data_IF_063379324063
#
_entry.id   IF_063379324063
#
_cell.length_a   1.000
_cell.length_b   1.000
_cell.length_c   1.000
_cell.angle_alpha   90.00
_cell.angle_beta   90.00
_cell.angle_gamma   90.00
#
_symmetry.space_group_name_H-M   'P 1'
#
loop_
_entity.id
_entity.type
_entity.pdbx_description
1 polymer ?
#
# COMPACT_ATOMS: atom_id res chain seq x y z
N UNK A 1 -76.05 23.42 -11.01
CA UNK A 1 -75.70 22.04 -10.09
C UNK A 1 -74.17 21.27 -10.83
N UNK A 2 -73.31 20.95 -10.60
CA UNK A 2 -71.69 20.53 -11.51
C UNK A 2 -71.44 19.90 -9.96
N UNK A 3 -71.37 18.36 -10.44
CA UNK A 3 -71.11 17.12 -9.94
C UNK A 3 -69.75 17.15 -10.14
N UNK A 4 -68.78 17.58 -9.10
CA UNK A 4 -67.80 16.91 -8.75
C UNK A 4 -66.99 15.43 -8.36
N UNK A 5 -66.76 15.15 -9.57
CA UNK A 5 -66.50 13.42 -9.57
C UNK A 5 -65.23 13.34 -8.99
N UNK A 6 -65.07 13.21 -7.46
CA UNK A 6 -63.84 12.30 -7.04
C UNK A 6 -63.03 11.24 -6.91
N UNK A 7 -62.79 10.95 -8.07
CA UNK A 7 -62.30 9.66 -8.75
C UNK A 7 -60.46 9.77 -7.59
N UNK A 8 -60.37 8.92 -6.85
CA UNK A 8 -58.80 8.68 -6.64
C UNK A 8 -58.02 8.24 -7.48
N UNK A 9 -57.13 8.93 -8.15
CA UNK A 9 -56.17 8.33 -8.57
C UNK A 9 -54.84 7.82 -7.63
N UNK A 10 -54.97 6.56 -7.33
CA UNK A 10 -54.17 6.05 -6.22
C UNK A 10 -52.94 4.96 -6.80
N UNK A 11 -53.00 5.47 -8.19
CA UNK A 11 -52.64 4.34 -9.15
C UNK A 11 -50.99 5.08 -9.48
N UNK A 12 -50.36 5.45 -8.49
CA UNK A 12 -48.67 5.56 -8.62
C UNK A 12 -48.09 4.28 -8.37
N UNK A 13 -47.59 3.57 -9.98
CA UNK A 13 -46.55 2.41 -9.94
C UNK A 13 -45.35 3.11 -8.93
N UNK A 14 -45.58 2.13 -7.53
CA UNK A 14 -44.75 1.63 -6.82
C UNK A 14 -43.64 1.19 -7.79
N UNK A 15 -42.16 1.99 -7.27
CA UNK A 15 -40.95 1.58 -8.72
C UNK A 15 -40.60 0.16 -8.05
N UNK A 16 -40.44 -0.99 -8.86
CA UNK A 16 -40.58 -2.35 -8.98
C UNK A 16 -39.37 -2.48 -7.91
N UNK A 17 -39.76 -3.46 -6.43
CA UNK A 17 -38.74 -3.25 -5.85
C UNK A 17 -37.70 -3.68 -6.28
N UNK A 18 -36.52 -3.14 -5.81
CA UNK A 18 -35.18 -3.49 -6.07
C UNK A 18 -34.73 -4.64 -6.01
N UNK A 19 -34.70 -5.32 -6.86
CA UNK A 19 -34.66 -6.78 -6.95
C UNK A 19 -33.15 -6.79 -5.99
N UNK A 20 -33.14 -7.49 -5.27
CA UNK A 20 -31.48 -7.45 -3.81
C UNK A 20 -31.28 -8.52 -4.37
N UNK A 21 -30.27 -8.62 -5.01
CA UNK A 21 -29.30 -9.66 -5.51
C UNK A 21 -29.59 -10.66 -4.27
N UNK A 22 -29.69 -12.23 -4.25
CA UNK A 22 -29.62 -12.97 -3.26
C UNK A 22 -27.63 -13.41 -3.20
N UNK A 23 -27.39 -13.14 -1.60
CA UNK A 23 -26.50 -13.65 -1.60
C UNK A 23 -25.41 -14.90 -2.00
N UNK A 24 -26.16 -15.46 -3.02
CA UNK A 24 -26.09 -16.44 -3.64
C UNK A 24 -25.25 -15.66 -5.03
N UNK A 25 -25.99 -14.51 -5.30
CA UNK A 25 -25.56 -13.95 -6.74
C UNK A 25 -24.01 -13.65 -6.85
N UNK A 26 -23.38 -14.23 -8.18
CA UNK A 26 -21.88 -14.08 -8.15
C UNK A 26 -21.70 -12.42 -8.59
N UNK A 27 -20.77 -11.87 -7.47
CA UNK A 27 -20.43 -10.06 -7.59
C UNK A 27 -20.79 -9.29 -6.11
N UNK A 28 -22.00 -9.81 -5.44
CA UNK A 28 -22.26 -9.16 -4.60
C UNK A 28 -21.89 -9.98 -2.95
N UNK A 29 -21.86 -10.75 -2.83
CA UNK A 29 -21.44 -11.67 -1.35
C UNK A 29 -20.73 -13.14 -1.68
N UNK A 30 -19.73 -13.49 -3.02
CA UNK A 30 -18.98 -14.53 -3.27
C UNK A 30 -18.46 -14.59 -1.75
N UNK A 31 -18.45 -14.73 -0.97
CA UNK A 31 -18.08 -14.91 0.12
C UNK A 31 -18.77 -15.86 1.36
N UNK A 32 -18.87 -16.81 1.38
CA UNK A 32 -19.90 -17.28 1.90
C UNK A 32 -18.62 -18.03 3.74
N UNK A 33 -19.11 -17.43 4.73
CA UNK A 33 -18.39 -17.40 6.25
C UNK A 33 -18.91 -19.06 5.87
N UNK A 34 -17.21 -19.52 6.70
CA UNK A 34 -17.67 -20.98 7.68
C UNK A 34 -18.76 -21.03 8.38
N UNK A 35 -18.96 -22.14 8.87
CA UNK A 35 -19.82 -22.58 9.72
C UNK A 35 -19.04 -22.13 11.54
N UNK A 36 -17.82 -22.86 11.35
CA UNK A 36 -17.41 -22.44 12.72
C UNK A 36 -16.39 -21.07 12.24
N UNK A 37 -16.12 -20.55 13.20
CA UNK A 37 -15.44 -19.15 12.80
C UNK A 37 -13.69 -19.43 12.76
N UNK A 38 -13.12 -19.08 11.56
CA UNK A 38 -11.39 -19.27 11.98
C UNK A 38 -11.12 -18.60 13.00
N UNK A 39 -9.66 -19.14 13.81
CA UNK A 39 -9.32 -18.48 14.85
C UNK A 39 -8.88 -16.65 14.56
N UNK A 40 -8.21 -16.61 13.51
CA UNK A 40 -8.03 -14.99 13.40
C UNK A 40 -9.32 -14.09 13.00
N UNK A 41 -10.36 -14.87 12.30
CA UNK A 41 -11.42 -14.07 12.48
C UNK A 41 -11.82 -13.79 13.93
N UNK A 42 -11.69 -14.57 14.72
CA UNK A 42 -11.70 -14.11 16.14
C UNK A 42 -10.60 -13.14 16.68
N UNK A 43 -9.27 -13.04 16.33
CA UNK A 43 -8.25 -12.30 16.63
C UNK A 43 -8.65 -10.71 15.70
N UNK A 44 -8.73 -11.03 14.37
CA UNK A 44 -8.67 -9.44 13.80
C UNK A 44 -10.40 -9.00 13.93
N UNK A 45 -11.34 -9.80 14.73
CA UNK A 45 -12.34 -8.40 15.39
C UNK A 45 -12.09 -7.61 15.74
N UNK A 46 -10.47 -7.53 16.67
CA UNK A 46 -10.00 -6.45 17.65
C UNK A 46 -8.84 -6.16 17.00
N UNK A 47 -8.69 -4.69 16.81
CA UNK A 47 -7.72 -4.21 16.48
C UNK A 47 -6.48 -4.57 16.56
N UNK A 48 -6.16 -4.64 17.95
CA UNK A 48 -4.68 -4.88 19.29
C UNK A 48 -4.69 -6.55 18.87
N UNK A 49 -5.35 -6.93 18.17
CA UNK A 49 -5.23 -8.93 17.99
C UNK A 49 -4.93 -8.36 16.86
N UNK A 50 -5.48 -8.01 15.96
CA UNK A 50 -4.47 -8.07 14.36
C UNK A 50 -2.94 -7.16 14.47
N UNK A 51 -3.29 -6.22 15.18
CA UNK A 51 -1.81 -5.83 15.27
C UNK A 51 -1.07 -6.30 15.74
N UNK A 52 -0.97 -6.96 16.60
CA UNK A 52 -0.40 -7.86 17.39
C UNK A 52 0.30 -9.06 16.25
N UNK A 53 -0.48 -10.27 15.67
CA UNK A 53 -0.55 -10.50 14.35
C UNK A 53 0.38 -10.17 13.38
N UNK A 54 0.08 -8.96 12.83
CA UNK A 54 0.96 -7.94 12.20
C UNK A 54 2.34 -8.16 12.09
N UNK A 55 2.46 -7.54 13.38
CA UNK A 55 3.57 -7.51 14.24
C UNK A 55 4.56 -8.62 14.34
N UNK A 56 3.55 -9.55 14.59
CA UNK A 56 4.90 -10.68 14.90
C UNK A 56 5.51 -10.91 13.09
N UNK A 57 4.76 -10.85 12.28
CA UNK A 57 5.06 -10.95 10.65
C UNK A 57 5.89 -9.94 9.99
N UNK A 58 5.63 -9.17 10.61
CA UNK A 58 6.75 -7.89 10.26
C UNK A 58 7.77 -7.85 10.90
N UNK A 59 8.39 -8.46 12.31
CA UNK A 59 9.08 -8.19 12.87
C UNK A 59 10.05 -9.98 12.04
N UNK A 60 9.31 -10.81 11.60
CA UNK A 60 10.08 -12.13 10.41
C UNK A 60 10.50 -11.47 9.52
N UNK A 61 9.96 -10.67 8.55
CA UNK A 61 10.06 -10.01 7.37
C UNK A 61 11.50 -8.81 7.91
N UNK A 62 11.32 -8.44 8.39
CA UNK A 62 12.81 -7.15 8.82
C UNK A 62 14.09 -7.97 9.39
N UNK A 63 13.68 -8.72 9.76
CA UNK A 63 14.97 -9.49 10.14
C UNK A 63 15.32 -10.69 8.94
N UNK A 64 14.79 -10.47 7.82
CA UNK A 64 14.73 -11.03 6.89
C UNK A 64 14.37 -12.52 6.96
N UNK A 65 13.65 -13.20 7.53
CA UNK A 65 13.24 -14.35 7.95
C UNK A 65 12.32 -14.78 6.78
N UNK A 66 12.44 -14.58 5.28
CA UNK A 66 10.92 -14.48 4.86
C UNK A 66 10.83 -15.70 4.52
N UNK A 67 11.41 -17.09 4.67
CA UNK A 67 11.15 -18.20 4.36
C UNK A 67 10.04 -18.70 6.04
N UNK A 68 10.09 -17.84 7.31
CA UNK A 68 9.33 -18.67 8.72
C UNK A 68 8.09 -17.34 8.22
N UNK A 69 8.27 -16.30 7.51
CA UNK A 69 7.07 -15.51 6.88
C UNK A 69 6.37 -16.55 6.16
N UNK A 70 6.54 -17.08 5.45
CA UNK A 70 5.70 -17.66 4.03
C UNK A 70 4.87 -18.66 5.20
N UNK A 71 5.94 -19.80 5.90
CA UNK A 71 5.39 -21.07 6.25
C UNK A 71 3.90 -20.13 7.34
N UNK A 72 4.42 -19.23 8.06
CA UNK A 72 3.01 -18.61 8.81
C UNK A 72 2.00 -18.11 8.20
N UNK A 73 2.74 -17.55 6.71
CA UNK A 73 1.25 -17.36 6.10
C UNK A 73 0.67 -18.15 5.36
N UNK A 74 1.22 -19.03 4.72
CA UNK A 74 0.69 -20.40 4.37
C UNK A 74 -0.51 -21.20 5.40
N UNK A 75 0.31 -22.02 6.61
CA UNK A 75 -0.81 -21.58 7.80
C UNK A 75 -2.04 -21.18 7.73
N UNK A 76 -1.83 -19.87 7.97
CA UNK A 76 -2.97 -18.76 8.32
C UNK A 76 -4.11 -18.88 7.46
N UNK A 77 -3.26 -18.90 5.64
CA UNK A 77 -4.23 -19.53 4.54
C UNK A 77 -5.55 -20.89 4.75
N UNK A 78 -4.60 -22.02 5.22
CA UNK A 78 -5.06 -23.03 4.84
C UNK A 78 -6.71 -22.95 5.83
N UNK A 79 -6.91 -22.44 6.47
CA UNK A 79 -8.39 -22.61 7.01
C UNK A 79 -9.64 -21.74 5.90
N UNK A 80 -8.99 -20.90 4.70
CA UNK A 80 -9.46 -20.15 3.86
C UNK A 80 -9.75 -20.91 2.63
N UNK A 81 -11.02 -20.77 1.88
CA UNK A 81 -11.29 -21.37 0.84
C UNK A 81 -11.90 -20.06 -0.31
N UNK A 82 -11.88 -18.90 0.47
CA UNK A 82 -12.25 -17.70 -0.76
C UNK A 82 -11.40 -17.74 -1.79
N UNK A 83 -12.36 -17.10 -3.09
CA UNK A 83 -11.25 -16.48 -4.04
C UNK A 83 -10.02 -15.81 -3.75
N UNK A 84 -9.48 -15.30 -2.74
CA UNK A 84 -8.32 -14.29 -2.66
C UNK A 84 -7.69 -15.86 -2.21
N UNK A 85 -7.90 -16.16 -1.04
CA UNK A 85 -7.44 -17.35 -0.35
C UNK A 85 -6.83 -18.40 -1.12
N UNK A 86 -7.64 -18.65 -2.40
CA UNK A 86 -7.12 -20.23 -3.14
C UNK A 86 -5.97 -18.96 -4.43
N UNK A 87 -6.45 -18.10 -4.60
CA UNK A 87 -5.24 -17.06 -5.07
C UNK A 87 -3.47 -16.98 -4.56
N UNK A 88 -4.01 -17.01 -3.25
CA UNK A 88 -2.76 -16.82 -3.00
C UNK A 88 -2.28 -17.82 -2.21
N UNK A 89 -2.56 -19.36 -2.16
CA UNK A 89 -2.09 -20.81 -2.31
C UNK A 89 -1.62 -20.95 -3.80
N UNK A 90 -1.63 -20.70 -4.72
CA UNK A 90 -1.36 -20.49 -5.95
C UNK A 90 -0.24 -20.37 -6.10
N UNK A 91 0.49 -18.60 -5.72
CA UNK A 91 1.21 -18.13 -5.82
C UNK A 91 2.86 -18.47 -5.06
N UNK A 92 3.35 -19.25 -5.76
CA UNK A 92 4.77 -19.62 -5.33
C UNK A 92 5.71 -18.49 -5.30
N UNK A 93 6.68 -18.86 -4.37
CA UNK A 93 7.93 -17.83 -3.95
C UNK A 93 8.81 -17.83 -5.35
N UNK A 94 8.85 -19.19 -6.28
CA UNK A 94 9.38 -18.95 -7.10
C UNK A 94 8.86 -18.50 -8.56
N UNK A 95 7.58 -18.71 -8.54
CA UNK A 95 6.24 -17.58 -9.83
C UNK A 95 6.57 -16.57 -9.74
N UNK A 96 7.78 -15.81 -9.14
CA UNK A 96 7.71 -14.33 -8.57
C UNK A 96 8.94 -13.82 -9.06
N UNK A 97 9.51 -13.35 -9.94
CA UNK A 97 10.69 -12.45 -10.40
C UNK A 97 10.64 -11.06 -10.42
N UNK A 98 11.97 -10.64 -9.85
CA UNK A 98 12.70 -9.09 -10.41
C UNK A 98 12.82 -9.23 -11.60
N UNK A 99 12.71 -8.26 -12.90
CA UNK A 99 13.00 -8.33 -14.04
C UNK A 99 13.92 -6.97 -14.47
N UNK A 100 15.03 -7.11 -14.84
CA UNK A 100 15.90 -5.96 -15.21
C UNK A 100 17.14 -5.48 -14.52
N UNK A 101 17.34 -6.00 -13.90
CA UNK A 101 18.61 -6.35 -12.76
C UNK A 101 20.32 -6.86 -13.41
N UNK A 102 19.90 -7.37 -14.99
CA UNK A 102 20.97 -7.39 -15.44
C UNK A 102 21.69 -6.36 -16.52
N UNK A 103 20.29 -5.49 -16.45
CA UNK A 103 21.09 -4.05 -17.50
C UNK A 103 21.82 -3.08 -16.46
N UNK A 104 21.36 -3.08 -15.05
CA UNK A 104 22.03 -2.44 -13.39
C UNK A 104 23.17 -2.09 -13.49
N UNK A 105 24.41 -3.78 -13.77
CA UNK A 105 25.56 -3.05 -13.98
C UNK A 105 26.31 -2.66 -14.93
N UNK A 106 25.88 -2.76 -16.17
CA UNK A 106 26.80 -2.38 -17.31
C UNK A 106 25.93 -0.39 -17.26
N UNK A 107 24.36 0.06 -16.73
CA UNK A 107 24.62 1.57 -16.55
C UNK A 107 24.86 2.01 -15.21
N UNK A 108 25.91 1.41 -14.25
CA UNK A 108 26.27 1.62 -13.10
C UNK A 108 27.74 1.78 -13.42
N UNK A 109 28.62 1.00 -14.50
CA UNK A 109 29.91 1.07 -14.91
C UNK A 109 29.89 2.10 -15.78
N UNK A 110 28.99 2.41 -16.76
CA UNK A 110 29.38 3.90 -17.02
C UNK A 110 28.52 5.14 -16.66
N UNK A 111 28.35 4.77 -15.20
CA UNK A 111 27.66 6.03 -14.09
C UNK A 111 29.17 6.85 -14.04
N UNK A 112 29.10 8.02 -14.19
CA UNK A 112 30.52 9.05 -13.69
C UNK A 112 30.21 9.59 -12.31
N UNK A 113 28.94 9.86 -12.04
CA UNK A 113 28.93 9.66 -10.58
C UNK A 113 29.53 9.18 -9.45
N UNK A 114 28.64 9.29 -8.29
CA UNK A 114 29.65 9.09 -6.65
C UNK A 114 29.37 7.23 -6.93
N UNK A 115 29.74 6.56 -6.64
CA UNK A 115 29.62 4.83 -6.49
C UNK A 115 28.82 4.97 -5.70
N UNK A 116 27.49 3.84 -6.26
CA UNK A 116 26.25 3.79 -5.67
C UNK A 116 26.82 2.78 -4.26
N UNK A 117 26.28 3.21 -3.34
CA UNK A 117 26.34 2.35 -1.85
C UNK A 117 24.91 2.20 -1.35
N UNK A 118 23.82 2.46 -1.76
CA UNK A 118 22.64 1.90 -1.53
C UNK A 118 21.65 1.68 -2.91
N UNK A 119 20.65 1.10 -3.02
CA UNK A 119 19.48 0.88 -4.05
C UNK A 119 18.07 0.85 -2.63
N UNK A 120 17.37 1.43 -3.25
CA UNK A 120 15.46 1.46 -2.56
C UNK A 120 14.87 1.08 -3.26
N UNK A 121 13.90 -0.04 -3.20
CA UNK A 121 12.85 -0.94 -3.89
C UNK A 121 12.22 -0.91 -2.95
N UNK A 122 10.63 0.15 -3.77
CA UNK A 122 9.74 0.46 -3.43
C UNK A 122 7.96 -0.53 -3.83
N UNK A 123 7.65 -1.67 -3.60
CA UNK A 123 6.52 -1.70 -4.08
C UNK A 123 5.50 -1.15 -3.92
N UNK A 124 5.06 -0.54 -5.07
CA UNK A 124 3.43 0.56 -4.64
C UNK A 124 2.35 -0.21 -5.68
N UNK A 125 1.67 0.83 -5.55
CA UNK A 125 0.10 1.13 -6.76
C UNK A 125 -0.16 2.41 -7.10
N UNK A 126 -0.30 2.26 -8.82
CA UNK A 126 -0.47 3.48 -8.96
C UNK A 126 -1.93 4.15 -8.49
N UNK A 127 -2.56 5.29 -8.39
CA UNK A 127 -3.42 5.96 -7.39
C UNK A 127 -4.70 5.41 -8.70
N UNK A 128 -6.23 5.45 -8.09
CA UNK A 128 -7.02 5.44 -8.80
C UNK A 128 -7.46 3.92 -9.39
N UNK A 129 -6.42 2.95 -9.16
CA UNK A 129 -6.54 1.66 -10.52
C UNK A 129 -8.06 1.00 -9.69
N UNK A 130 -8.64 1.16 -8.61
CA UNK A 130 -9.90 0.49 -7.91
C UNK A 130 -11.09 0.59 -9.23
N UNK A 131 -10.97 2.03 -10.01
CA UNK A 131 -11.73 2.21 -10.77
C UNK A 131 -11.64 1.60 -12.29
N UNK A 132 -10.92 0.69 -12.58
CA UNK A 132 -9.88 -0.18 -13.84
C UNK A 132 -10.38 -0.86 -13.78
N UNK A 133 -11.93 -1.39 -14.74
CA UNK A 133 -11.94 -3.30 -14.48
C UNK A 133 -11.80 -4.04 -15.99
N UNK A 134 -11.35 -5.14 -15.47
CA UNK A 134 -11.40 -5.70 -16.63
C UNK A 134 -9.40 -6.11 -17.55
N UNK A 135 -9.28 -5.27 -16.60
CA UNK A 135 -7.44 -5.46 -17.19
C UNK A 135 -6.29 -5.78 -15.62
N UNK A 136 -5.84 -6.57 -15.35
CA UNK A 136 -4.79 -6.98 -14.54
C UNK A 136 -4.09 -6.08 -14.42
N UNK A 137 -3.66 -5.63 -13.33
CA UNK A 137 -2.56 -4.77 -12.44
C UNK A 137 -1.37 -5.07 -11.86
N UNK A 138 -0.07 -4.62 -12.64
CA UNK A 138 0.93 -5.22 -12.26
C UNK A 138 1.03 -4.25 -11.11
N UNK A 139 2.11 -4.89 -9.91
CA UNK A 139 2.16 -3.41 -8.84
C UNK A 139 3.86 -2.66 -9.52
N UNK A 140 3.41 -1.93 -9.20
CA UNK A 140 4.62 -0.73 -9.57
C UNK A 140 6.48 -0.69 -8.42
N UNK A 141 6.89 -0.54 -9.01
CA UNK A 141 8.04 -0.44 -8.50
C UNK A 141 8.94 1.04 -8.48
N UNK A 142 8.97 1.37 -6.95
CA UNK A 142 9.70 2.53 -7.44
C UNK A 142 11.25 2.60 -6.96
N UNK A 143 12.18 2.85 -7.73
CA UNK A 143 13.38 2.68 -7.22
C UNK A 143 14.26 3.80 -7.18
N UNK A 144 15.41 3.70 -6.29
CA UNK A 144 16.15 4.79 -5.75
C UNK A 144 17.46 4.59 -5.67
N UNK A 145 18.21 4.87 -6.68
CA UNK A 145 19.89 4.72 -6.29
C UNK A 145 20.41 5.80 -5.53
N UNK A 146 21.48 5.14 -4.71
CA UNK A 146 22.03 6.75 -3.53
C UNK A 146 23.59 5.43 -3.65
N UNK A 147 24.25 7.38 -2.85
CA UNK A 147 25.58 6.94 -3.01
C UNK A 147 26.15 7.59 -1.38
N UNK A 148 26.91 7.19 -0.57
CA UNK A 148 27.60 7.58 0.50
C UNK A 148 27.59 9.41 0.66
N UNK A 149 27.59 10.11 -0.23
CA UNK A 149 27.35 11.69 0.40
C UNK A 149 25.85 12.14 0.51
N UNK A 150 24.92 10.91 0.66
CA UNK A 150 23.55 11.44 0.93
C UNK A 150 23.08 10.80 2.53
N UNK A 151 23.74 9.68 2.68
CA UNK A 151 23.98 9.23 3.44
C UNK A 151 25.24 8.14 4.00
N UNK A 152 25.46 7.81 4.98
CA UNK A 152 26.61 6.91 5.21
C UNK A 152 26.86 5.21 4.56
N UNK A 153 25.70 5.12 3.58
CA UNK A 153 24.96 3.52 4.21
C UNK A 153 25.94 2.28 3.93
N UNK A 154 27.16 2.36 3.55
CA UNK A 154 28.55 1.87 3.35
C UNK A 154 29.43 1.32 4.93
N UNK A 155 28.44 2.07 6.46
CA UNK A 155 29.47 2.27 7.10
C UNK A 155 28.08 1.87 8.32
N UNK A 156 26.72 2.25 8.30
CA UNK A 156 25.65 2.25 9.00
C UNK A 156 25.14 0.27 9.09
N UNK A 157 24.97 0.15 10.11
CA UNK A 157 24.48 -1.35 10.83
C UNK A 157 23.27 -1.39 10.26
N UNK A 158 22.85 -2.58 9.51
CA UNK A 158 21.66 -2.62 8.98
C UNK A 158 20.42 -2.52 9.88
N UNK A 159 20.02 -2.62 11.54
CA UNK A 159 19.73 -1.79 12.60
C UNK A 159 19.48 -0.46 13.05
N UNK A 160 20.46 0.73 12.24
CA UNK A 160 20.87 2.00 11.87
C UNK A 160 19.84 2.34 10.57
N UNK A 161 19.92 1.73 9.75
CA UNK A 161 19.19 1.58 8.21
C UNK A 161 17.65 1.64 8.82
N UNK A 162 17.25 0.80 9.26
CA UNK A 162 15.64 0.19 9.66
C UNK A 162 15.07 1.59 10.59
N UNK A 163 16.38 1.97 11.15
CA UNK A 163 15.70 2.73 12.25
C UNK A 163 15.60 4.30 11.46
N UNK A 164 16.25 4.42 10.36
CA UNK A 164 16.39 5.56 9.82
C UNK A 164 14.95 5.63 8.62
N UNK A 165 14.59 4.48 8.15
CA UNK A 165 13.97 4.23 6.94
C UNK A 165 12.18 4.36 7.97
N UNK A 166 12.28 4.40 9.55
CA UNK A 166 11.24 4.24 10.19
C UNK A 166 11.07 5.74 10.61
N UNK A 167 11.53 6.80 10.14
CA UNK A 167 11.33 8.50 9.76
C UNK A 167 10.39 8.58 9.46
N UNK A 168 9.64 9.64 9.52
CA UNK A 168 9.00 10.18 8.48
C UNK A 168 9.62 10.69 7.49
N UNK A 169 10.94 11.46 7.63
CA UNK A 169 11.44 11.72 5.91
C UNK A 169 13.04 11.18 6.49
N UNK A 170 13.14 9.94 6.13
CA UNK A 170 14.94 9.37 6.01
C UNK A 170 16.13 10.30 5.53
N UNK A 171 17.10 10.60 6.10
CA UNK A 171 17.96 11.76 6.04
C UNK A 171 18.49 11.88 4.16
N UNK A 172 18.28 10.49 3.76
CA UNK A 172 18.31 10.56 1.91
C UNK A 172 17.47 10.67 1.15
N UNK A 173 16.23 10.91 1.63
CA UNK A 173 14.61 11.31 0.67
C UNK A 173 15.40 12.78 -0.35
N UNK A 174 15.32 12.54 -1.83
CA UNK A 174 15.50 13.47 -2.43
C UNK A 174 16.19 13.78 -2.96
N UNK A 175 17.41 12.89 -2.37
CA UNK A 175 19.25 13.00 -2.65
C UNK A 175 19.45 11.94 -3.46
N UNK A 176 18.73 10.91 -4.35
CA UNK A 176 18.64 10.12 -5.59
C UNK A 176 19.80 10.60 -6.37
N UNK A 177 20.18 9.43 -6.90
CA UNK A 177 21.22 9.36 -8.25
C UNK A 177 20.48 10.09 -9.97
N UNK A 178 21.29 10.60 -10.29
CA UNK A 178 19.99 10.84 -11.50
C UNK A 178 20.39 10.00 -12.44
N UNK A 179 19.91 8.52 -12.48
CA UNK A 179 20.30 7.10 -13.30
C UNK A 179 18.85 6.27 -13.78
N UNK A 180 19.29 7.09 -14.97
CA UNK A 180 17.49 6.30 -15.75
C UNK A 180 17.60 5.09 -15.50
N UNK A 181 17.09 3.89 -14.98
CA UNK A 181 16.99 2.99 -14.77
C UNK A 181 15.21 2.39 -14.55
N UNK A 182 15.37 1.20 -14.88
CA UNK A 182 13.73 0.62 -14.83
C UNK A 182 13.73 -0.98 -14.39
N UNK A 183 13.16 -1.35 -13.62
CA UNK A 183 12.70 -2.57 -12.68
C UNK A 183 10.83 -3.38 -12.91
N UNK A 184 11.25 -4.21 -12.91
CA UNK A 184 9.56 -5.01 -13.05
C UNK A 184 9.57 -6.00 -11.91
N UNK A 185 8.22 -6.07 -11.77
CA UNK A 185 8.04 -7.16 -10.67
C UNK A 185 6.79 -8.31 -11.65
N UNK A 186 7.22 -9.39 -11.88
CA UNK A 186 6.04 -10.19 -12.78
C UNK A 186 5.33 -11.70 -11.18
N UNK A 187 4.46 -11.78 -12.06
CA UNK A 187 3.58 -13.11 -11.49
C UNK A 187 2.96 -12.91 -9.82
N UNK A 188 2.41 -11.72 -9.97
CA UNK A 188 2.14 -10.90 -9.07
C UNK A 188 0.50 -9.98 -9.39
N UNK A 189 0.19 -9.72 -10.96
CA UNK A 189 -1.06 -9.28 -11.38
C UNK A 189 -2.18 -9.72 -10.97
N UNK A 190 -2.55 -11.26 -10.94
CA UNK A 190 -3.99 -11.52 -10.34
C UNK A 190 -3.76 -11.53 -9.40
N UNK A 191 -2.92 -11.00 -7.95
CA UNK A 191 -3.17 -10.97 -6.79
C UNK A 191 -3.41 -9.42 -6.33
N UNK A 192 -2.33 -8.88 -7.01
CA UNK A 192 -2.18 -7.69 -7.45
C UNK A 192 -3.62 -6.58 -7.54
N UNK A 193 -4.21 -7.00 -8.58
CA UNK A 193 -5.74 -7.16 -8.58
C UNK A 193 -6.93 -7.08 -7.93
N UNK A 194 -6.72 -8.36 -7.24
CA UNK A 194 -7.59 -9.01 -6.88
C UNK A 194 -7.43 -8.34 -5.17
N UNK A 195 -6.58 -7.72 -4.64
CA UNK A 195 -6.73 -6.88 -3.49
C UNK A 195 -6.83 -5.32 -3.84
N UNK A 196 -6.45 -4.40 -4.95
CA UNK A 196 -6.98 -3.54 -5.64
C UNK A 196 -8.82 -3.24 -5.11
N UNK A 197 -8.53 -4.49 -6.12
CA UNK A 197 -10.38 -4.43 -5.71
C UNK A 197 -11.17 -5.03 -4.82
N UNK A 198 -10.60 -5.89 -3.61
CA UNK A 198 -10.88 -6.26 -2.67
C UNK A 198 -12.07 -5.62 -1.96
N UNK A 199 -13.67 -5.71 -2.07
CA UNK A 199 -14.53 -4.89 -1.64
C UNK A 199 -13.93 -4.91 0.28
N UNK A 200 -13.72 -5.92 0.78
CA UNK A 200 -13.52 -6.29 2.19
C UNK A 200 -12.21 -5.54 2.79
N UNK A 201 -11.95 -4.54 2.29
CA UNK A 201 -10.83 -3.95 2.55
C UNK A 201 -11.04 -2.96 3.62
N UNK A 202 -12.07 -2.59 3.49
CA UNK A 202 -12.85 -1.33 4.42
C UNK A 202 -13.60 -1.91 5.92
N UNK A 203 -13.56 -3.17 6.28
CA UNK A 203 -14.17 -3.94 7.57
C UNK A 203 -13.92 -3.36 8.78
N UNK A 204 -15.03 -1.92 8.78
CA UNK A 204 -15.40 -1.50 10.32
C UNK A 204 -15.97 -2.05 11.22
N UNK A 205 -14.94 -2.35 12.35
CA UNK A 205 -15.21 -2.58 13.74
C UNK A 205 -16.06 -1.87 14.20
N UNK A 206 -16.85 -1.20 14.44
CA UNK A 206 -18.04 -0.35 14.67
C UNK A 206 -19.50 -1.60 15.26
N UNK A 207 -19.63 -2.75 14.99
CA UNK A 207 -20.13 -3.67 15.57
C UNK A 207 -21.53 -4.05 14.24
N UNK A 208 -20.80 -3.40 13.57
CA UNK A 208 -22.54 -3.21 12.35
C UNK A 208 -21.37 -4.05 11.26
N UNK A 209 -20.22 -4.41 10.99
CA UNK A 209 -20.03 -5.20 9.69
C UNK A 209 -19.47 -6.26 10.07
N UNK A 210 -19.83 -6.42 11.57
CA UNK A 210 -18.69 -8.07 12.15
C UNK A 210 -20.29 -8.56 11.58
N UNK A 211 -20.07 -9.90 11.07
CA UNK A 211 -20.57 -11.56 11.10
C UNK A 211 -20.69 -11.65 12.48
N UNK A 212 -21.80 -11.55 13.14
CA UNK A 212 -21.79 -12.81 13.79
C UNK A 212 -21.00 -12.87 15.60
N UNK A 213 -20.20 -11.67 15.93
CA UNK A 213 -18.82 -11.93 16.36
C UNK A 213 -17.66 -12.19 16.32
N UNK A 214 -17.73 -12.06 14.80
CA UNK A 214 -16.30 -12.52 14.07
C UNK A 214 -15.97 -11.44 13.22
N UNK A 215 -14.78 -11.27 12.89
CA UNK A 215 -14.12 -10.10 11.65
C UNK A 215 -14.86 -11.41 10.54
N UNK A 216 -15.44 -10.71 9.30
CA UNK A 216 -15.31 -11.07 8.02
C UNK A 216 -13.90 -12.07 7.44
N UNK A 217 -14.45 -13.22 6.90
CA UNK A 217 -12.97 -14.33 6.48
C UNK A 217 -12.66 -13.68 5.27
N UNK A 218 -13.57 -12.99 4.17
CA UNK A 218 -12.81 -12.05 3.10
C UNK A 218 -11.95 -10.61 3.39
N UNK A 219 -12.27 -10.10 4.89
CA UNK A 219 -11.19 -9.10 5.52
C UNK A 219 -10.23 -9.81 5.95
N UNK A 220 -10.20 -11.02 6.59
CA UNK A 220 -8.81 -11.42 6.61
C UNK A 220 -7.98 -12.25 5.57
N UNK A 221 -8.64 -12.93 4.74
CA UNK A 221 -8.15 -13.20 3.55
C UNK A 221 -7.10 -11.69 2.86
N UNK A 222 -7.79 -10.90 2.84
CA UNK A 222 -7.36 -9.84 2.26
C UNK A 222 -5.87 -8.84 3.05
N UNK A 223 -6.46 -8.70 4.23
CA UNK A 223 -5.01 -8.68 5.06
C UNK A 223 -3.95 -9.71 4.67
N UNK A 224 -3.96 -11.04 4.91
CA UNK A 224 -2.48 -12.15 4.63
C UNK A 224 -2.50 -12.22 3.25
N UNK A 225 -3.18 -11.46 2.24
CA UNK A 225 -2.51 -11.28 0.82
C UNK A 225 -1.95 -10.36 0.60
N UNK A 226 -2.36 -8.79 1.49
CA UNK A 226 -1.31 -7.97 1.27
C UNK A 226 -0.02 -8.73 1.86
N UNK A 227 0.03 -9.17 2.96
CA UNK A 227 1.30 -9.27 3.59
C UNK A 227 2.11 -10.87 2.34
N UNK A 228 1.24 -11.72 2.02
CA UNK A 228 1.82 -12.52 0.69
C UNK A 228 2.37 -12.16 -0.56
N UNK A 229 1.81 -10.83 -0.78
CA UNK A 229 2.34 -9.87 -1.67
C UNK A 229 3.64 -9.07 -1.51
N UNK A 230 3.81 -8.53 0.18
CA UNK A 230 4.93 -7.81 0.38
C UNK A 230 6.28 -9.41 0.54
N UNK A 231 5.93 -10.37 1.21
CA UNK A 231 6.18 -11.90 1.53
C UNK A 231 7.40 -12.06 -0.10
N UNK A 232 6.64 -12.13 -1.10
CA UNK A 232 7.16 -12.58 -2.72
C UNK A 232 8.05 -11.36 -2.89
N UNK A 233 7.86 -10.05 -2.45
CA UNK A 233 9.13 -9.09 -3.21
C UNK A 233 9.48 -9.61 -2.58
N UNK A 234 9.92 -9.41 -1.16
CA UNK A 234 11.46 -9.69 -0.17
C UNK A 234 12.15 -11.22 -0.38
N UNK A 235 11.56 -11.84 -0.93
CA UNK A 235 11.85 -13.29 -1.34
C UNK A 235 12.14 -13.19 -2.83
N UNK A 236 12.00 -12.21 -3.67
CA UNK A 236 12.49 -12.17 -5.34
C UNK A 236 13.78 -11.07 -5.20
N UNK A 237 13.34 -10.26 -3.92
CA UNK A 237 14.46 -9.65 -3.63
C UNK A 237 16.44 -10.56 -3.21
N UNK A 238 15.75 -10.81 -2.32
CA UNK A 238 16.60 -12.26 -1.62
C UNK A 238 17.44 -12.72 -2.32
N UNK A 239 16.84 -13.48 -3.20
CA UNK A 239 16.99 -14.41 -4.60
C UNK A 239 18.26 -13.64 -5.20
N UNK A 240 17.57 -11.98 -5.83
CA UNK A 240 18.59 -10.96 -6.75
C UNK A 240 19.89 -10.93 -6.30
N UNK A 241 19.63 -10.97 -4.64
CA UNK A 241 20.97 -10.33 -3.94
C UNK A 241 21.63 -11.85 -4.18
N UNK A 242 21.27 -12.75 -4.12
CA UNK A 242 22.39 -14.31 -3.32
C UNK A 242 22.35 -14.91 -5.04
N UNK A 243 22.01 -14.20 -6.20
CA UNK A 243 22.55 -14.33 -7.71
C UNK A 243 23.80 -12.98 -7.90
N UNK A 244 23.68 -12.63 -7.04
CA UNK A 244 24.98 -11.65 -7.06
C UNK A 244 24.92 -10.44 -8.04
N UNK A 245 23.44 -9.92 -8.23
CA UNK A 245 22.94 -8.94 -9.27
C UNK A 245 23.43 -7.66 -8.95
N UNK A 246 23.56 -7.87 -7.50
CA UNK A 246 23.61 -6.22 -6.80
C UNK A 246 25.25 -6.27 -7.24
N UNK A 247 25.61 -4.87 -7.32
CA UNK A 247 27.28 -3.97 -6.97
C UNK A 247 27.83 -4.38 -5.98
N UNK A 248 28.65 -4.71 -5.68
CA UNK A 248 29.84 -5.26 -4.68
C UNK A 248 29.76 -4.36 -3.58
N UNK A 249 29.23 -4.61 -2.29
CA UNK A 249 28.93 -3.97 -1.29
C UNK A 249 28.09 -2.91 -0.77
N UNK A 250 27.14 -2.95 -2.07
CA UNK A 250 25.70 -2.16 -2.38
C UNK A 250 24.53 -2.64 -1.18
N UNK A 251 23.85 -1.67 -0.41
CA UNK A 251 22.91 -2.03 0.13
C UNK A 251 21.74 -2.28 -1.02
N UNK A 252 20.69 -3.17 -0.28
CA UNK A 252 19.29 -2.92 -1.02
C UNK A 252 18.37 -3.23 0.17
N UNK A 253 17.42 -1.77 0.30
CA UNK A 253 16.55 -1.29 1.17
C UNK A 253 15.73 -1.40 0.38
N UNK A 254 14.36 -2.78 0.84
CA UNK A 254 13.18 -3.75 -0.50
C UNK A 254 11.81 -3.07 0.61
N UNK A 255 10.99 -2.75 0.35
CA UNK A 255 9.52 -2.77 1.28
C UNK A 255 8.29 -2.19 0.24
N UNK A 256 7.58 -1.87 1.15
CA UNK A 256 6.71 -1.48 0.05
C UNK A 256 5.87 -0.47 0.48
N UNK A 257 5.21 0.43 -0.08
CA UNK A 257 4.96 1.90 -0.07
C UNK A 257 3.38 1.62 -0.45
N UNK A 258 2.19 2.50 0.50
CA UNK A 258 0.82 2.47 0.21
C UNK A 258 0.27 1.10 -0.40
N UNK A 259 0.75 0.20 0.01
CA UNK A 259 -0.11 -1.07 0.12
C UNK A 259 -0.47 -1.51 1.78
N UNK A 260 -1.31 -2.80 1.88
CA UNK A 260 -1.33 -2.43 3.12
C UNK A 260 -0.92 -3.86 4.08
N UNK A 261 0.35 -3.87 3.56
CA UNK A 261 1.21 -4.35 4.12
C UNK A 261 2.62 -3.48 4.43
N UNK A 262 3.13 -3.28 5.22
CA UNK A 262 3.94 -1.82 5.71
C UNK A 262 5.20 -2.90 6.36
N UNK A 263 6.12 -3.10 5.14
CA UNK A 263 8.00 -3.47 5.71
C UNK A 263 8.36 -2.44 5.28
N UNK A 264 10.14 -2.79 6.11
CA UNK A 264 11.17 -2.42 5.25
C UNK A 264 12.33 -3.49 5.44
N UNK A 265 12.46 -4.22 4.67
CA UNK A 265 14.13 -5.30 4.82
C UNK A 265 15.23 -4.42 4.22
N UNK A 266 16.63 -4.64 4.77
CA UNK A 266 17.61 -4.80 4.41
C UNK A 266 18.54 -6.05 3.73
N UNK A 267 18.49 -5.95 2.95
CA UNK A 267 19.60 -7.52 2.13
C UNK A 267 20.94 -6.83 1.90
N UNK A 268 21.87 -7.57 1.83
CA UNK A 268 23.25 -7.31 1.28
C UNK A 268 24.03 -7.42 2.68
N UNK A 269 25.68 -7.77 2.04
CA UNK A 269 26.69 -8.16 3.29
C UNK A 269 27.04 -6.81 4.58
N UNK A 270 26.44 -7.71 5.38
CA UNK A 270 26.71 -6.65 6.95
C UNK A 270 28.13 -6.71 6.89
N UNK A 271 28.69 -5.01 6.70
CA UNK A 271 29.95 -4.74 7.28
C UNK A 271 30.34 -4.87 8.52
N UNK A 272 30.92 -5.71 8.79
CA UNK A 272 31.29 -6.03 10.22
C UNK A 272 32.05 -4.99 10.87
N UNK A 273 31.30 -3.82 11.30
CA UNK A 273 32.24 -2.56 11.94
C UNK A 273 32.27 -3.29 13.40
N UNK A 274 33.53 -3.35 13.92
CA UNK A 274 33.64 -3.26 15.39
C UNK A 274 33.29 -2.82 16.07
N UNK A 275 32.28 -2.29 16.37
CA UNK A 275 31.61 -1.74 17.16
C UNK A 275 30.34 -2.54 17.68
N UNK A 276 30.19 -2.49 18.67
CA UNK A 276 29.13 -3.14 19.77
C UNK A 276 27.38 -3.38 19.35
N UNK A 277 27.25 -3.92 19.44
CA UNK A 277 25.62 -3.88 19.21
C UNK A 277 24.66 -3.50 20.52
N UNK A 278 23.95 -2.44 20.45
CA UNK A 278 23.46 -2.27 21.42
C UNK A 278 21.57 -2.92 21.39
N UNK A 279 21.77 -4.31 22.08
CA UNK A 279 20.65 -4.95 21.94
C UNK A 279 19.22 -4.70 23.15
N UNK A 280 19.17 -3.22 22.77
CA UNK A 280 17.60 -2.95 23.98
C UNK A 280 16.71 -2.38 23.54
N UNK A 281 16.45 -2.24 22.07
CA UNK A 281 15.51 -1.10 21.20
C UNK A 281 14.31 -1.96 21.15
N UNK A 282 12.36 -1.46 21.43
CA UNK A 282 11.91 -2.02 20.35
C UNK A 282 12.05 -1.73 19.12
N UNK A 283 11.04 -2.71 18.23
CA UNK A 283 11.46 -3.07 16.86
C UNK A 283 10.73 -1.12 16.29
N UNK A 284 11.52 -0.63 15.84
CA UNK A 284 11.35 0.77 14.75
C UNK A 284 10.46 0.61 14.22
N UNK A 285 9.47 1.41 13.47
CA UNK A 285 8.57 0.76 12.26
C UNK A 285 8.89 1.58 11.21
N UNK A 286 9.49 1.18 10.46
CA UNK A 286 10.45 0.99 9.00
C UNK A 286 9.40 1.59 8.18
N UNK A 287 9.08 2.66 7.22
CA UNK A 287 8.29 2.67 5.96
C UNK A 287 9.19 3.19 4.84
N UNK A 288 8.82 3.14 3.76
CA UNK A 288 9.39 3.71 2.51
C UNK A 288 8.19 4.50 1.86
N UNK A 289 8.75 5.62 2.47
CA UNK A 289 7.97 6.86 1.76
C UNK A 289 7.97 7.74 0.33
N UNK A 290 6.52 7.83 -0.19
CA UNK A 290 6.95 8.37 -1.63
C UNK A 290 7.46 10.11 -1.83
N UNK A 291 7.97 10.66 -1.89
CA UNK A 291 8.12 11.97 -1.80
C UNK A 291 7.16 12.21 -2.55
N UNK A 292 6.43 13.26 -2.05
CA UNK A 292 5.46 14.60 -1.88
C UNK A 292 5.88 14.96 -3.31
N UNK A 293 5.05 15.11 -4.19
CA UNK A 293 5.27 15.95 -5.57
C UNK A 293 5.49 17.21 -5.35
N UNK A 294 6.32 18.05 -5.43
CA UNK A 294 6.48 19.36 -4.92
C UNK A 294 6.65 20.11 -6.27
N UNK A 295 5.54 20.96 -7.28
CA UNK A 295 5.58 21.14 -8.43
C UNK A 295 7.11 22.20 -8.81
N UNK A 296 7.67 21.66 -9.24
CA UNK A 296 9.17 22.91 -10.04
C UNK A 296 8.41 24.18 -9.97
N UNK A 297 8.46 24.91 -9.30
CA UNK A 297 8.18 26.68 -9.75
C UNK A 297 8.72 26.64 -10.71
N UNK A 298 8.25 26.69 -12.56
CA UNK A 298 8.83 27.46 -13.36
C UNK A 298 8.74 28.90 -13.31
N UNK A 299 10.30 29.51 -13.52
CA UNK A 299 10.29 30.83 -12.99
C UNK A 299 9.60 31.47 -14.15
N UNK A 300 9.25 30.85 -15.23
CA UNK A 300 8.41 31.66 -16.27
C UNK A 300 6.88 31.47 -16.42
N UNK A 301 5.89 30.70 -15.32
CA UNK A 301 4.70 30.79 -15.04
C UNK A 301 4.17 31.72 -14.85
N UNK A 302 4.51 33.04 -14.49
CA UNK A 302 4.37 34.12 -14.31
C UNK A 302 4.00 35.03 -16.16
N UNK A 303 2.67 34.39 -16.39
CA UNK A 303 2.23 34.46 -17.48
C UNK A 303 0.65 34.33 -18.21
N UNK A 304 0.57 33.76 -17.76
CA UNK A 304 -1.52 32.75 -17.88
C UNK A 304 -1.56 32.44 -16.55
N UNK A 305 -3.24 33.49 -16.13
CA UNK A 305 -4.16 32.95 -15.63
C UNK A 305 -5.06 32.09 -16.00
N UNK A 306 -5.19 30.55 -15.41
CA UNK A 306 -5.88 29.55 -15.43
C UNK A 306 -7.23 29.98 -15.55
N UNK A 307 -7.88 29.40 -16.75
CA UNK A 307 -9.29 29.83 -17.32
C UNK A 307 -10.21 29.37 -16.13
N UNK A 308 -11.28 30.29 -15.58
CA UNK A 308 -11.73 29.98 -14.25
C UNK A 308 -12.38 28.38 -14.76
N UNK A 309 -12.53 27.62 -13.13
CA UNK A 309 -13.21 26.85 -13.73
C UNK A 309 -14.19 26.55 -13.66
N UNK A 310 -15.55 25.02 -14.00
CA UNK A 310 -16.69 25.13 -14.06
C UNK A 310 -17.44 25.38 -12.50
N UNK A 311 -16.76 25.02 -11.52
CA UNK A 311 -17.54 25.80 -10.20
C UNK A 311 -17.64 27.25 -10.42
N UNK A 312 -16.48 28.16 -10.58
CA UNK A 312 -16.63 29.61 -11.04
C UNK A 312 -17.22 30.07 -11.24
N UNK A 313 -17.43 29.41 -12.78
CA UNK A 313 -18.75 29.97 -13.70
C UNK A 313 -19.83 29.43 -12.93
N UNK A 314 -20.59 28.63 -12.28
CA UNK A 314 -21.63 27.85 -11.38
C UNK A 314 -22.21 29.17 -10.73
N UNK A 315 -21.06 29.65 -10.07
CA UNK A 315 -21.14 30.09 -8.48
C UNK A 315 -21.25 31.90 -8.91
N UNK A 316 -21.07 32.23 -10.37
CA UNK A 316 -21.15 33.80 -10.93
C UNK A 316 -22.54 34.10 -11.39
N UNK A 317 -23.72 33.38 -11.13
CA UNK A 317 -24.96 33.01 -11.53
C UNK A 317 -26.01 32.66 -10.22
N UNK A 318 -25.99 32.99 -9.23
CA UNK A 318 -26.70 33.42 -8.35
C UNK A 318 -26.65 34.45 -7.06
N UNK A 319 -27.16 35.11 -7.46
CA UNK A 319 -27.53 36.23 -6.31
C UNK A 319 -28.66 35.50 -5.23
N UNK A 320 -28.42 35.37 -4.00
CA UNK A 320 -29.24 35.01 -3.22
C UNK A 320 -28.41 35.27 -1.88
N UNK A 321 -29.17 35.76 -1.05
CA UNK A 321 -28.80 36.37 0.46
C UNK A 321 -27.97 35.94 1.47
N UNK A 322 -26.96 36.25 2.77
CA UNK A 322 -26.41 36.26 3.33
C UNK A 322 -27.27 35.26 4.14
N UNK A 323 -27.38 34.33 4.83
CA UNK A 323 -27.61 33.61 6.15
C UNK A 323 -26.02 33.49 7.26
N UNK A 324 -27.13 33.33 8.25
CA UNK A 324 -25.58 33.79 9.70
C UNK A 324 -24.35 32.66 9.61
N UNK A 325 -23.68 33.74 10.73
CA UNK A 325 -22.58 32.85 11.04
C UNK A 325 -23.10 31.43 11.92
N UNK A 326 -22.58 30.66 11.72
CA UNK A 326 -22.43 29.27 12.80
C UNK A 326 -21.16 29.22 13.25
N UNK A 327 -20.75 29.37 14.36
CA UNK A 327 -19.91 28.84 15.09
C UNK A 327 -19.52 27.47 15.18
N UNK A 328 -18.62 26.64 14.35
CA UNK A 328 -18.68 25.09 15.02
C UNK A 328 -17.07 24.97 15.52
N UNK A 329 -17.04 24.35 16.46
CA UNK A 329 -15.65 23.97 16.91
C UNK A 329 -14.38 23.29 15.91
N UNK A 330 -14.75 23.25 15.16
CA UNK A 330 -13.79 23.03 13.62
C UNK A 330 -12.81 24.11 12.88
N UNK A 331 -13.68 25.12 12.45
CA UNK A 331 -13.25 26.25 12.24
C UNK A 331 -11.42 26.68 13.14
N UNK A 332 -11.22 25.91 13.99
CA UNK A 332 -9.82 26.48 14.74
C UNK A 332 -8.49 25.35 14.43
N UNK A 333 -8.85 24.25 13.76
CA UNK A 333 -7.83 23.30 13.47
C UNK A 333 -6.89 23.62 12.31
N UNK A 334 -6.97 24.34 10.84
CA UNK A 334 -6.97 23.89 9.53
C UNK A 334 -6.97 25.13 8.96
N UNK A 335 -6.44 26.78 10.09
CA UNK A 335 -6.72 27.50 9.46
C UNK A 335 -5.65 28.89 9.56
N UNK A 336 -4.27 28.78 9.53
CA UNK A 336 -3.43 30.08 8.84
C UNK A 336 -1.92 29.58 8.64
N UNK A 337 -1.64 29.09 7.38
CA UNK A 337 -0.23 29.45 6.67
C UNK A 337 -0.44 30.34 5.59
N UNK A 338 -0.72 31.32 5.15
CA UNK A 338 -0.13 32.23 4.16
C UNK A 338 -0.29 33.66 4.91
N UNK A 339 1.21 34.29 4.47
CA UNK A 339 1.89 35.37 4.02
C UNK A 339 2.29 35.99 5.56
N UNK A 340 3.98 36.00 5.44
CA UNK A 340 5.14 37.19 5.20
C UNK A 340 6.12 36.17 5.81
#
# INVERSE_FOLDING_TARGET
MIEVNLQSNLGASHPQAANIPSAGTQGVRAYSEPDVPHPLQLTFLHEAGEAAWVEELRGLLTAGRTGDADARLCEALDGFQGSLARLCKGISADGVALEGFEDLLPVLEEWEGPAITAITLGLTNPPDLAFEAGRLHDPELLLGLYSDESYPFSSVSNADLLAECAKEMPAWVGAEEDVEFHLSIQGLAELNTALIHCKHRRFLRDGRDGVEARAPGGYVEYVLGCWLLATRLLQAAERAVDAGVLPRGCRLITGTVDVNADVVTVFGAERSNGGRASATGQPAFATLTVKPWVPREDPTAEAVAPPATLRQRLCATSDEPAAPARTGLFARLFGRILGR
#
